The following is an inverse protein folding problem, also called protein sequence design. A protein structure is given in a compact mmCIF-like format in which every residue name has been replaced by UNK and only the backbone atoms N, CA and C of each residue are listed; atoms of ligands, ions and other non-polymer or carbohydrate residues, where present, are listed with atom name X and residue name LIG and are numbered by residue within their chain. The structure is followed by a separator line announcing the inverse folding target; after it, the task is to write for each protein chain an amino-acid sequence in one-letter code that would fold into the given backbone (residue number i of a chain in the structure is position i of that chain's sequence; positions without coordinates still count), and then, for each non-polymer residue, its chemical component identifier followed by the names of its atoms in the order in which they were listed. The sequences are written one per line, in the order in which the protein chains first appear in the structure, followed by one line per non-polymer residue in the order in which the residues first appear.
data_IF_228590677719
#
_entry.id   IF_228590677719
#
_cell.length_a   1.000
_cell.length_b   1.000
_cell.length_c   1.000
_cell.angle_alpha   90.00
_cell.angle_beta   90.00
_cell.angle_gamma   90.00
#
_symmetry.space_group_name_H-M   'P 1'
#
loop_
_entity.id
_entity.type
_entity.pdbx_description
1 polymer ?
#
# COMPACT_ATOMS: atom_id res chain seq x y z
N UNK A 1 -4.37 23.51 -18.80
CA UNK A 1 -5.20 23.11 -17.70
C UNK A 1 -4.87 23.97 -16.04
N UNK A 2 -5.46 24.46 -15.59
CA UNK A 2 -4.94 25.25 -14.01
C UNK A 2 -5.06 24.41 -13.26
N UNK A 3 -3.77 23.63 -12.56
CA UNK A 3 -4.10 23.27 -11.65
C UNK A 3 -3.89 24.53 -9.97
N UNK A 4 -5.40 25.01 -9.90
CA UNK A 4 -5.71 26.22 -8.92
C UNK A 4 -6.39 25.68 -8.34
N UNK A 5 -5.84 25.65 -6.74
CA UNK A 5 -6.21 25.06 -5.36
C UNK A 5 -5.21 25.26 -4.85
N UNK A 6 -4.99 26.86 -4.22
CA UNK A 6 -4.02 26.82 -2.77
C UNK A 6 -4.86 25.96 -1.91
N UNK A 7 -3.86 25.05 -1.41
CA UNK A 7 -4.49 24.23 -0.08
C UNK A 7 -4.54 25.64 1.21
N UNK A 8 -5.43 25.18 1.49
CA UNK A 8 -5.04 26.10 3.03
C UNK A 8 -4.00 25.46 3.73
N UNK A 9 -3.85 26.48 4.87
CA UNK A 9 -2.86 26.18 5.64
C UNK A 9 -2.86 24.75 6.80
N UNK A 10 -4.21 24.65 6.87
CA UNK A 10 -4.43 23.19 7.67
C UNK A 10 -4.31 21.80 6.77
N UNK A 11 -4.71 22.15 5.53
CA UNK A 11 -5.02 20.80 4.27
C UNK A 11 -2.71 21.07 4.03
N UNK A 12 -2.54 22.03 4.22
CA UNK A 12 -0.71 21.46 3.71
C UNK A 12 -0.62 20.88 4.87
N UNK A 13 -0.58 21.83 6.05
CA UNK A 13 0.00 20.62 7.55
C UNK A 13 -0.89 19.48 7.66
N UNK A 14 -1.87 19.27 6.98
CA UNK A 14 -2.37 17.51 7.27
C UNK A 14 -1.46 16.80 6.00
N UNK A 15 -0.86 17.29 4.55
CA UNK A 15 -0.29 16.59 4.40
C UNK A 15 0.97 16.04 4.42
N UNK A 16 1.33 17.47 5.19
CA UNK A 16 2.99 17.02 5.27
C UNK A 16 2.89 16.02 6.72
N UNK A 17 1.64 16.15 7.49
CA UNK A 17 1.74 15.38 8.54
C UNK A 17 1.76 13.75 7.77
N UNK A 18 1.18 13.72 6.93
CA UNK A 18 0.45 12.07 6.57
C UNK A 18 1.72 11.83 5.52
N UNK A 19 2.42 12.50 5.04
CA UNK A 19 3.76 12.36 3.76
C UNK A 19 4.92 11.64 5.36
N UNK A 20 4.96 12.65 6.11
CA UNK A 20 6.09 12.11 7.51
C UNK A 20 5.59 11.24 8.16
N UNK A 21 4.48 10.89 8.30
CA UNK A 21 3.83 9.66 8.27
C UNK A 21 4.44 8.47 7.63
N UNK A 22 4.12 8.47 6.44
CA UNK A 22 4.09 7.67 5.55
C UNK A 22 5.63 6.89 5.40
N UNK A 23 6.65 8.28 5.61
CA UNK A 23 7.83 8.18 5.47
C UNK A 23 8.54 7.26 6.65
N UNK A 24 7.73 8.01 8.04
CA UNK A 24 8.41 7.21 9.22
C UNK A 24 7.87 5.54 9.14
N UNK A 25 6.61 5.06 8.62
CA UNK A 25 6.97 3.99 8.23
C UNK A 25 7.25 2.93 7.07
N UNK A 26 8.39 3.87 6.62
CA UNK A 26 9.51 2.93 5.69
C UNK A 26 10.47 3.02 6.66
N UNK A 27 10.58 3.03 7.64
CA UNK A 27 12.13 3.43 8.49
C UNK A 27 12.09 1.76 9.58
N UNK A 28 12.87 1.27 9.85
CA UNK A 28 13.08 0.29 10.33
C UNK A 28 12.93 0.96 12.20
N UNK A 29 13.20 1.95 12.41
CA UNK A 29 12.68 2.77 13.82
C UNK A 29 11.18 3.21 14.30
N UNK A 30 10.31 2.89 13.18
CA UNK A 30 8.76 2.06 13.41
C UNK A 30 8.19 1.00 13.54
N UNK A 31 9.52 0.09 14.11
CA UNK A 31 9.34 -1.30 14.26
C UNK A 31 9.77 -2.04 15.86
N UNK A 32 9.27 -2.99 16.45
CA UNK A 32 10.67 -3.03 17.75
C UNK A 32 11.39 -4.12 16.73
N UNK A 33 12.50 -4.10 17.94
CA UNK A 33 14.29 -4.26 17.10
C UNK A 33 14.02 -5.91 16.85
N UNK A 34 13.40 -6.59 17.75
CA UNK A 34 13.29 -8.13 17.69
C UNK A 34 12.74 -8.42 16.16
N UNK A 35 11.47 -7.56 15.71
CA UNK A 35 11.13 -8.08 14.39
C UNK A 35 12.19 -7.46 13.42
N UNK A 36 12.62 -6.21 13.83
CA UNK A 36 13.88 -6.32 12.62
C UNK A 36 14.78 -6.55 12.52
N UNK A 37 15.38 -7.39 13.35
CA UNK A 37 16.66 -8.47 13.49
C UNK A 37 16.19 -9.85 12.61
N UNK A 38 14.48 -10.04 12.87
CA UNK A 38 14.15 -11.47 12.54
C UNK A 38 13.97 -10.85 10.63
N UNK A 39 13.50 -9.76 10.55
CA UNK A 39 13.25 -9.30 8.93
C UNK A 39 14.05 -9.40 8.11
N UNK A 40 15.55 -8.81 8.90
CA UNK A 40 16.98 -8.58 8.38
C UNK A 40 17.23 -9.95 8.05
N UNK A 41 16.86 -10.92 8.88
CA UNK A 41 17.86 -12.58 8.85
C UNK A 41 16.83 -13.34 7.50
N UNK A 42 15.96 -12.72 6.63
CA UNK A 42 15.27 -13.61 5.95
C UNK A 42 15.37 -12.55 4.21
N UNK A 43 15.19 -13.51 3.29
CA UNK A 43 15.92 -12.67 2.33
C UNK A 43 14.58 -12.09 1.55
N UNK A 44 15.06 -10.90 1.14
CA UNK A 44 14.27 -9.63 0.74
C UNK A 44 13.52 -9.07 1.86
N UNK A 45 13.69 -9.18 2.84
CA UNK A 45 13.85 -8.90 4.30
C UNK A 45 11.62 -8.09 4.69
N UNK A 46 11.98 -7.02 5.35
CA UNK A 46 10.33 -6.29 5.00
C UNK A 46 9.97 -5.55 3.64
N UNK A 47 10.76 -6.09 2.73
CA UNK A 47 11.07 -5.06 1.56
C UNK A 47 9.90 -5.91 0.70
N UNK A 48 9.38 -7.10 0.69
CA UNK A 48 8.56 -8.14 -0.13
C UNK A 48 6.87 -7.81 0.30
N UNK A 49 7.21 -7.69 1.31
CA UNK A 49 5.40 -7.06 1.87
C UNK A 49 4.98 -6.29 1.39
N UNK A 50 3.57 -6.48 0.62
CA UNK A 50 2.36 -5.44 0.07
C UNK A 50 2.33 -4.29 0.69
N UNK A 51 2.34 -4.18 1.81
CA UNK A 51 2.01 -2.68 2.19
C UNK A 51 3.21 -2.29 2.35
N UNK A 52 4.34 -2.50 2.09
CA UNK A 52 6.08 -1.78 2.19
C UNK A 52 5.54 -1.70 0.79
N UNK A 53 5.89 -2.69 -0.46
CA UNK A 53 5.58 -2.29 -1.90
C UNK A 53 4.66 -0.88 -1.55
N UNK A 54 3.58 -0.88 -1.20
CA UNK A 54 2.36 0.36 -1.76
C UNK A 54 3.15 1.17 -1.15
N UNK A 55 3.49 0.96 0.23
CA UNK A 55 3.68 2.31 1.32
C UNK A 55 4.98 2.93 -0.02
N UNK A 56 6.49 2.48 -0.21
CA UNK A 56 6.96 3.08 -1.06
C UNK A 56 7.12 3.45 -2.32
N UNK A 57 6.07 3.47 -2.91
CA UNK A 57 5.10 3.18 -4.01
C UNK A 57 4.80 4.93 -4.03
N UNK A 58 3.54 4.87 -2.74
CA UNK A 58 3.25 5.86 -2.18
C UNK A 58 3.92 7.26 -2.34
N UNK A 59 5.23 6.92 -1.10
CA UNK A 59 5.82 8.10 -0.46
C UNK A 59 6.28 8.66 -2.06
N UNK A 60 6.86 7.80 -3.02
CA UNK A 60 7.32 8.39 -4.51
C UNK A 60 6.19 9.23 -5.36
N UNK A 61 5.03 8.58 -5.24
CA UNK A 61 4.16 9.30 -6.21
C UNK A 61 3.73 10.79 -5.43
N UNK A 62 3.35 10.96 -3.49
CA UNK A 62 3.00 11.94 -3.06
C UNK A 62 4.70 12.74 -3.32
N UNK A 63 5.86 12.50 -3.54
CA UNK A 63 6.77 13.56 -3.64
C UNK A 63 6.89 14.27 -5.15
N UNK A 64 5.87 12.88 -6.18
CA UNK A 64 5.81 13.42 -7.28
C UNK A 64 5.23 14.49 -8.14
N UNK A 65 4.02 14.41 -7.17
CA UNK A 65 3.12 15.45 -6.80
C UNK A 65 3.43 16.55 -6.62
N UNK A 66 4.43 16.88 -5.14
CA UNK A 66 4.93 18.27 -4.80
C UNK A 66 5.98 18.56 -5.92
N UNK A 67 6.90 17.74 -6.76
CA UNK A 67 7.42 17.96 -7.84
C UNK A 67 6.51 18.78 -8.58
N UNK A 68 5.40 18.18 -9.44
CA UNK A 68 4.29 18.57 -10.22
C UNK A 68 3.79 19.55 -10.13
N UNK A 69 3.43 20.06 -9.05
CA UNK A 69 2.94 21.49 -8.24
C UNK A 69 3.31 22.41 -8.75
N UNK A 70 5.16 22.73 -8.38
CA UNK A 70 5.88 23.33 -8.39
C UNK A 70 6.46 23.52 -9.75
N UNK A 71 7.03 22.51 -10.82
CA UNK A 71 7.48 22.56 -12.41
C UNK A 71 6.35 22.18 -13.09
N UNK A 72 5.24 22.20 -13.37
CA UNK A 72 4.22 21.56 -13.91
C UNK A 72 4.60 20.95 -15.76
N UNK A 73 5.51 20.26 -15.38
CA UNK A 73 5.79 19.29 -16.84
C UNK A 73 4.76 18.45 -17.00
N UNK A 74 4.34 18.38 -18.30
CA UNK A 74 3.04 17.79 -18.83
C UNK A 74 3.01 15.92 -18.85
N UNK A 75 4.30 15.45 -19.18
CA UNK A 75 4.39 14.05 -18.79
C UNK A 75 4.46 13.41 -17.55
N UNK A 76 5.41 14.36 -16.49
CA UNK A 76 5.26 13.99 -15.28
C UNK A 76 3.78 14.22 -14.68
N UNK A 77 3.25 14.95 -15.13
CA UNK A 77 1.55 15.34 -14.33
C UNK A 77 0.82 14.07 -14.91
N UNK A 78 1.13 13.62 -16.28
CA UNK A 78 0.20 12.26 -16.85
C UNK A 78 0.61 11.41 -15.49
N UNK A 79 2.11 11.20 -15.80
CA UNK A 79 2.41 10.18 -15.07
C UNK A 79 1.82 10.24 -13.59
N UNK A 80 2.39 10.94 -13.04
CA UNK A 80 1.77 11.55 -11.34
C UNK A 80 0.27 10.93 -11.16
N UNK A 81 -0.62 11.52 -12.59
CA UNK A 81 -2.26 10.77 -12.38
C UNK A 81 -2.12 9.67 -12.32
N UNK A 82 -2.07 8.87 -13.19
CA UNK A 82 -1.46 7.41 -13.52
C UNK A 82 -1.52 7.14 -12.42
N UNK A 83 -0.44 6.96 -11.40
CA UNK A 83 -0.08 6.53 -10.21
C UNK A 83 -0.86 6.66 -9.42
N UNK A 84 -1.78 7.81 -9.00
CA UNK A 84 -2.76 7.88 -7.96
C UNK A 84 -4.05 7.68 -8.23
N UNK A 85 -4.27 7.13 -9.95
CA UNK A 85 -5.42 6.19 -9.90
C UNK A 85 -5.16 4.93 -9.80
N UNK A 86 -3.97 3.91 -9.63
CA UNK A 86 -3.73 2.98 -9.13
C UNK A 86 -3.66 2.42 -7.99
N UNK A 87 -2.60 3.43 -7.62
CA UNK A 87 -2.09 2.97 -6.04
C UNK A 87 -3.56 3.58 -4.88
N UNK A 88 -4.25 4.59 -5.23
CA UNK A 88 -5.22 4.83 -4.51
C UNK A 88 -5.87 3.19 -4.09
N UNK A 89 -7.04 2.90 -5.05
CA UNK A 89 -7.64 1.38 -4.76
C UNK A 89 -6.79 0.30 -4.35
N UNK A 90 -5.05 0.14 -4.43
CA UNK A 90 -4.28 -0.48 -4.47
C UNK A 90 -4.02 -0.46 -2.40
N UNK A 91 -3.74 0.65 -2.33
CA UNK A 91 -4.01 1.01 -0.81
C UNK A 91 -4.79 1.04 0.09
N UNK A 92 -5.78 1.48 -1.00
CA UNK A 92 -7.65 0.94 -0.09
C UNK A 92 -7.87 -0.49 0.02
N UNK A 93 -7.02 -1.37 -0.69
CA UNK A 93 -7.38 -2.94 -0.71
C UNK A 93 -6.34 -3.55 0.60
N UNK A 94 -5.03 -3.05 0.41
CA UNK A 94 -4.13 -2.87 1.81
C UNK A 94 -4.75 -2.74 3.11
N UNK A 95 -5.25 -1.42 3.33
CA UNK A 95 -6.34 -1.37 4.37
C UNK A 95 -7.16 -2.35 4.77
N UNK A 96 -8.10 -2.57 3.83
CA UNK A 96 -9.15 -3.54 4.16
C UNK A 96 -8.84 -4.58 4.43
N UNK A 97 -7.82 -5.37 3.88
CA UNK A 97 -6.61 -6.81 4.09
C UNK A 97 -6.60 -6.57 4.94
N UNK A 98 -5.85 -5.62 5.57
CA UNK A 98 -4.84 -6.02 6.64
C UNK A 98 -5.74 -5.95 8.34
N UNK A 99 -6.60 -4.55 7.99
CA UNK A 99 -7.64 -4.27 9.49
C UNK A 99 -8.65 -5.25 9.19
N UNK A 100 -8.99 -6.10 8.43
CA UNK A 100 -9.97 -7.16 8.37
C UNK A 100 -9.39 -8.36 8.84
N UNK A 101 -8.32 -9.17 8.90
CA UNK A 101 -7.48 -9.77 8.66
C UNK A 101 -7.51 -9.67 10.84
N UNK A 102 -6.49 -8.19 10.81
CA UNK A 102 -5.82 -7.91 12.12
C UNK A 102 -7.14 -8.41 13.22
N UNK A 103 -8.23 -7.54 13.14
CA UNK A 103 -10.00 -7.60 14.21
C UNK A 103 -10.07 -9.29 14.05
N UNK A 104 -9.60 -10.13 12.50
CA UNK A 104 -10.69 -11.37 13.08
C UNK A 104 -9.08 -12.06 14.36
N UNK A 105 -8.18 -12.36 13.60
CA UNK A 105 -6.73 -12.56 14.57
C UNK A 105 -5.66 -11.82 14.21
N UNK A 106 -5.02 -11.08 15.39
CA UNK A 106 -3.73 -11.08 14.58
C UNK A 106 -2.40 -11.82 14.07
N UNK A 107 -2.91 -12.88 14.36
CA UNK A 107 -1.70 -13.86 14.05
C UNK A 107 -1.69 -14.52 12.28
N UNK A 108 -2.71 -14.03 12.14
CA UNK A 108 -2.74 -14.36 10.40
C UNK A 108 -1.99 -13.62 9.40
N UNK A 109 -1.43 -12.49 10.00
CA UNK A 109 -0.96 -11.17 9.34
C UNK A 109 0.99 -10.95 9.99
N UNK A 110 1.06 -11.46 11.13
CA UNK A 110 2.12 -11.22 12.78
C UNK A 110 2.35 -12.52 12.96
N UNK A 111 3.75 -13.20 13.16
CA UNK A 111 4.17 -13.73 13.91
C UNK A 111 3.72 -14.10 14.81
N UNK A 112 3.21 -15.67 14.84
CA UNK A 112 2.40 -15.99 16.84
C UNK A 112 3.28 -15.45 17.64
N UNK A 113 4.71 -16.79 17.29
CA UNK A 113 5.64 -16.28 18.49
C UNK A 113 6.40 -14.85 19.07
N UNK A 114 6.66 -13.67 18.42
CA UNK A 114 6.47 -12.22 18.56
C UNK A 114 5.20 -12.02 19.17
N UNK A 115 3.71 -12.22 19.23
CA UNK A 115 2.63 -11.83 19.61
C UNK A 115 2.53 -12.45 20.89
N UNK A 116 2.88 -13.87 21.29
CA UNK A 116 2.91 -14.67 22.48
C UNK A 116 4.09 -14.16 23.45
N UNK A 117 4.81 -13.62 23.04
CA UNK A 117 5.73 -13.12 23.67
C UNK A 117 5.78 -11.30 23.95
N UNK A 118 4.34 -11.06 23.68
CA UNK A 118 4.25 -9.47 23.92
C UNK A 118 4.24 -8.58 23.07
N UNK A 119 5.65 -8.97 21.96
CA UNK A 119 6.33 -7.59 20.94
C UNK A 119 5.43 -7.52 20.20
N UNK A 120 4.65 -6.44 20.31
CA UNK A 120 3.50 -5.82 19.10
C UNK A 120 4.34 -4.37 18.92
N UNK A 121 3.58 -4.56 17.31
CA UNK A 121 4.28 -3.24 16.42
C UNK A 121 2.61 -2.12 17.36
N UNK A 122 2.98 -0.79 17.26
CA UNK A 122 1.91 0.02 17.73
C UNK A 122 1.29 0.22 17.30
N UNK A 123 -0.07 0.91 17.72
CA UNK A 123 -0.98 0.81 16.64
C UNK A 123 -0.90 2.14 15.53
N UNK A 124 -0.37 3.23 16.15
CA UNK A 124 0.45 4.58 15.18
C UNK A 124 1.04 3.88 14.06
N UNK A 125 2.51 3.03 14.87
CA UNK A 125 2.87 2.26 13.36
C UNK A 125 2.03 1.69 12.35
N UNK A 126 0.87 0.96 12.61
CA UNK A 126 0.02 0.79 11.73
C UNK A 126 -0.44 1.14 11.62
N UNK A 127 -1.05 2.21 11.87
CA UNK A 127 -1.84 3.44 11.00
C UNK A 127 -0.77 3.81 9.53
N UNK A 128 0.33 4.45 10.57
CA UNK A 128 1.28 4.54 9.55
C UNK A 128 1.39 4.10 8.11
N UNK A 129 1.40 2.94 8.29
CA UNK A 129 2.04 1.76 6.50
C UNK A 129 0.61 1.64 6.60
N UNK A 130 -0.74 1.11 6.96
CA UNK A 130 -1.99 0.57 6.61
C UNK A 130 -3.12 1.33 5.94
N UNK A 131 -3.37 2.69 7.00
CA UNK A 131 -4.42 3.71 6.53
C UNK A 131 -3.89 4.80 6.05
N UNK A 132 -2.55 5.51 6.53
CA UNK A 132 -2.03 6.65 5.79
C UNK A 132 -1.63 7.26 4.66
N UNK A 133 -1.53 5.74 4.11
CA UNK A 133 -0.71 6.07 2.35
C UNK A 133 -2.10 6.20 1.78
N UNK A 134 -3.69 5.31 2.10
CA UNK A 134 -4.51 5.37 1.54
C UNK A 134 -5.15 6.86 1.92
N UNK A 135 -5.34 7.59 2.92
CA UNK A 135 -5.92 8.52 3.30
C UNK A 135 -4.79 9.79 2.44
N UNK A 136 -3.53 9.79 2.11
CA UNK A 136 -3.23 10.58 1.66
C UNK A 136 -3.41 10.55 0.16
N UNK A 137 -3.24 9.45 -0.68
CA UNK A 137 -3.97 9.48 -1.74
C UNK A 137 -5.46 9.76 -2.19
N UNK A 138 -6.30 9.48 -1.09
CA UNK A 138 -7.51 10.26 -1.26
C UNK A 138 -7.76 11.49 -1.72
N UNK A 139 -6.89 12.22 -0.75
CA UNK A 139 -6.52 13.75 -0.39
C UNK A 139 -6.05 14.39 -1.74
N UNK A 140 -4.87 13.72 -2.35
CA UNK A 140 -4.48 14.12 -3.71
C UNK A 140 -5.95 13.94 -4.52
N UNK A 141 -6.24 12.96 -4.91
CA UNK A 141 -7.33 12.05 -5.83
C UNK A 141 -8.43 13.84 -5.95
N UNK A 142 -8.80 13.99 -4.83
CA UNK A 142 -9.55 15.07 -4.65
C UNK A 142 -9.58 16.13 -5.22
N UNK A 143 -8.18 16.54 -5.94
CA UNK A 143 -7.52 17.72 -6.46
C UNK A 143 -7.09 17.07 -8.15
N UNK A 144 -7.32 16.31 -8.43
CA UNK A 144 -7.10 15.51 -9.81
C UNK A 144 -8.52 15.05 -10.44
N UNK A 145 -8.47 15.39 -11.87
CA UNK A 145 -9.26 15.18 -12.75
C UNK A 145 -8.50 13.55 -13.61
N UNK A 146 -8.93 12.56 -12.65
CA UNK A 146 -8.27 11.26 -13.01
C UNK A 146 -8.95 10.92 -13.99
N UNK A 147 -8.87 10.00 -15.19
CA UNK A 147 -9.70 8.89 -15.70
C UNK A 147 -9.46 7.64 -16.26
N UNK A 148 -10.50 7.23 -16.31
CA UNK A 148 -10.57 5.88 -16.44
C UNK A 148 -9.87 5.43 -17.47
N UNK A 149 -9.38 3.90 -17.38
CA UNK A 149 -7.82 3.68 -18.29
C UNK A 149 -8.26 1.64 -18.48
N UNK A 150 -8.29 1.42 -19.34
CA UNK A 150 -7.91 -0.32 -19.02
C UNK A 150 -6.37 -0.78 -19.04
N UNK A 151 -5.65 0.12 -19.16
CA UNK A 151 -4.36 0.03 -18.85
C UNK A 151 -4.33 -0.05 -17.14
N UNK A 152 -4.91 0.45 -16.09
CA UNK A 152 -5.16 0.36 -15.08
C UNK A 152 -5.44 -1.24 -14.74
N UNK A 153 -6.68 -1.84 -15.12
CA UNK A 153 -7.23 -3.20 -14.77
C UNK A 153 -6.20 -3.89 -15.11
N UNK A 154 -5.24 -3.67 -16.44
CA UNK A 154 -4.29 -4.87 -16.70
C UNK A 154 -3.20 -4.86 -15.67
N UNK A 155 -3.15 -3.92 -15.58
CA UNK A 155 -1.90 -3.36 -13.89
C UNK A 155 -2.47 -4.30 -12.93
N UNK A 156 -3.85 -3.98 -12.03
CA UNK A 156 -3.80 -5.46 -11.15
C UNK A 156 -3.76 -6.84 -11.07
N UNK A 157 -4.12 -6.91 -12.83
CA UNK A 157 -4.02 -8.04 -12.93
C UNK A 157 -2.42 -8.60 -13.15
N UNK A 158 -1.84 -8.18 -13.67
CA UNK A 158 -0.27 -8.56 -14.19
C UNK A 158 0.62 -8.10 -12.90
N UNK A 159 0.35 -7.53 -11.66
CA UNK A 159 0.73 -6.93 -10.34
C UNK A 159 0.06 -8.56 -9.18
N UNK A 160 -0.52 -8.25 -9.42
CA UNK A 160 -1.52 -9.57 -8.62
C UNK A 160 -0.73 -10.90 -8.91
N UNK A 161 -0.68 -11.59 -10.24
CA UNK A 161 0.20 -12.34 -10.17
C UNK A 161 1.55 -12.47 -10.67
N UNK A 162 2.57 -11.04 -10.48
CA UNK A 162 3.65 -10.61 -10.46
C UNK A 162 4.06 -11.14 -9.16
N UNK A 163 3.18 -10.65 -8.52
CA UNK A 163 3.12 -10.31 -6.26
C UNK A 163 3.11 -12.32 -6.13
N UNK A 164 1.85 -12.67 -6.55
CA UNK A 164 2.07 -14.29 -6.06
C UNK A 164 3.35 -14.56 -6.80
N UNK A 165 3.69 -15.00 -7.80
CA UNK A 165 4.89 -15.42 -7.93
C UNK A 165 6.07 -15.18 -6.95
N UNK A 166 6.41 -13.63 -6.31
CA UNK A 166 7.30 -12.98 -5.86
C UNK A 166 6.79 -13.74 -4.43
N UNK A 167 6.00 -13.89 -3.49
CA UNK A 167 5.48 -14.25 -2.42
C UNK A 167 6.27 -16.06 -2.57
N UNK A 168 5.86 -16.51 -3.71
CA UNK A 168 6.65 -18.67 -4.05
C UNK A 168 7.13 -18.38 -3.75
N UNK A 169 8.73 -17.61 -4.69
CA UNK A 169 9.75 -16.85 -4.93
C UNK A 169 10.78 -17.54 -3.75
N UNK A 170 10.31 -15.99 -2.89
CA UNK A 170 10.66 -16.12 -1.66
C UNK A 170 10.19 -16.89 -0.23
N UNK A 171 9.02 -17.66 -0.62
CA UNK A 171 8.25 -18.72 0.25
C UNK A 171 9.73 -20.05 0.44
N UNK A 172 10.56 -20.21 -1.12
CA UNK A 172 11.17 -21.49 -1.15
C UNK A 172 12.51 -20.82 -0.81
N UNK A 173 13.07 -19.32 -0.80
CA UNK A 173 14.01 -19.20 0.26
C UNK A 173 14.06 -18.96 1.67
N UNK A 174 13.10 -18.61 2.06
CA UNK A 174 12.92 -18.37 3.70
C UNK A 174 12.31 -19.76 4.27
N UNK A 175 11.39 -20.56 3.66
CA UNK A 175 10.98 -22.23 3.89
C UNK A 175 9.57 -21.51 4.96
N UNK A 176 9.45 -20.18 4.65
CA UNK A 176 8.18 -19.73 5.22
C UNK A 176 7.27 -18.35 3.89
N UNK A 177 6.34 -18.47 4.28
CA UNK A 177 5.04 -17.49 3.40
C UNK A 177 5.34 -15.75 4.21
N UNK A 178 5.38 -15.14 2.84
CA UNK A 178 5.57 -13.73 3.71
C UNK A 178 4.12 -12.98 4.78
N UNK A 179 3.61 -13.75 4.34
CA UNK A 179 2.41 -13.38 5.52
C UNK A 179 2.10 -15.34 5.88
N UNK A 180 1.96 -15.01 7.50
CA UNK A 180 1.21 -16.42 8.34
C UNK A 180 0.30 -17.24 7.62
N UNK A 181 -0.66 -16.19 7.51
CA UNK A 181 -2.11 -16.97 6.47
C UNK A 181 -2.01 -17.89 5.38
N UNK A 182 -1.08 -17.33 4.51
CA UNK A 182 -0.62 -17.91 3.21
C UNK A 182 -0.11 -19.33 3.67
N UNK A 183 0.68 -19.53 4.48
CA UNK A 183 1.13 -21.02 5.44
C UNK A 183 0.14 -22.12 5.52
N UNK A 184 -1.01 -21.33 6.27
CA UNK A 184 -2.01 -21.84 7.05
C UNK A 184 -3.29 -22.41 5.83
N UNK A 185 -2.90 -21.86 4.44
CA UNK A 185 -4.44 -22.69 3.40
C UNK A 185 -3.50 -23.43 2.30
N UNK A 186 -4.17 -24.01 2.01
CA UNK A 186 -4.14 -24.57 0.50
C UNK A 186 -3.48 -23.75 -0.55
N UNK A 187 -2.95 -24.42 -1.22
CA UNK A 187 -2.57 -23.69 -2.67
C UNK A 187 -4.00 -22.82 -3.54
N UNK A 188 -5.40 -23.96 -3.51
CA UNK A 188 -6.29 -23.17 -4.06
C UNK A 188 -6.63 -22.26 -3.44
N UNK A 189 -6.53 -22.32 -1.81
CA UNK A 189 -7.32 -20.93 -1.54
C UNK A 189 -6.04 -19.78 -1.69
N UNK A 190 -5.26 -20.02 -1.47
CA UNK A 190 -4.17 -18.78 -2.17
C UNK A 190 -4.56 -18.14 -3.31
N UNK A 191 -4.09 -19.11 -4.43
CA UNK A 191 -4.70 -18.28 -5.88
C UNK A 191 -6.14 -17.77 -5.25
N UNK A 192 -7.14 -18.51 -4.98
CA UNK A 192 -8.46 -18.05 -4.49
C UNK A 192 -8.25 -16.55 -4.00
N UNK A 193 -7.41 -16.66 -2.70
CA UNK A 193 -7.77 -15.00 -2.16
C UNK A 193 -6.72 -13.83 -2.80
N UNK A 194 -5.76 -14.38 -3.85
CA UNK A 194 -5.28 -13.24 -4.17
C UNK A 194 -6.01 -13.28 -5.79
N UNK A 195 -6.81 -13.74 -6.58
CA UNK A 195 -7.64 -13.23 -7.64
C UNK A 195 -8.69 -12.31 -7.13
N UNK A 196 -9.56 -12.86 -5.94
CA UNK A 196 -9.97 -12.43 -5.02
C UNK A 196 -10.46 -11.06 -4.55
N UNK A 197 -8.98 -10.73 -4.11
CA UNK A 197 -8.26 -9.36 -4.19
C UNK A 197 -7.51 -8.54 -5.13
N UNK A 198 -7.34 -8.93 -6.32
CA UNK A 198 -7.13 -8.26 -7.63
C UNK A 198 -8.43 -7.85 -7.84
N UNK A 199 -10.12 -8.86 -8.26
CA UNK A 199 -11.39 -8.23 -8.05
C UNK A 199 -11.95 -6.90 -7.24
N UNK A 200 -11.62 -7.25 -6.12
CA UNK A 200 -11.77 -6.13 -4.98
C UNK A 200 -11.04 -4.74 -5.26
N UNK A 201 -9.82 -4.70 -5.54
CA UNK A 201 -8.96 -3.78 -6.00
C UNK A 201 -9.47 -3.28 -7.67
N UNK A 202 -9.82 -3.62 -8.46
CA UNK A 202 -10.45 -3.55 -9.83
C UNK A 202 -12.01 -2.91 -9.32
N UNK A 203 -12.57 -3.24 -8.43
CA UNK A 203 -14.28 -2.77 -8.00
C UNK A 203 -14.01 -1.76 -7.20
N UNK A 204 -12.69 -1.15 -6.63
CA UNK A 204 -12.70 -0.17 -6.07
C UNK A 204 -12.21 0.82 -7.01
N UNK A 205 -11.24 0.24 -7.51
CA UNK A 205 -10.63 1.45 -8.60
C UNK A 205 -12.03 1.87 -9.39
N UNK A 206 -12.66 0.81 -10.04
CA UNK A 206 -14.17 1.34 -11.18
C UNK A 206 -14.75 2.46 -10.18
N UNK A 207 -15.30 2.34 -8.88
CA UNK A 207 -15.50 2.96 -7.80
C UNK A 207 -15.17 4.14 -7.51
N UNK A 208 -14.05 4.41 -7.74
CA UNK A 208 -12.92 5.64 -7.57
C UNK A 208 -13.46 6.36 -8.73
N UNK A 209 -13.02 5.64 -9.90
CA UNK A 209 -13.27 6.25 -11.37
C UNK A 209 -14.50 7.24 -11.43
N UNK A 210 -15.40 6.05 -10.73
CA UNK A 210 -17.00 6.63 -11.09
C UNK A 210 -17.32 7.97 -9.82
N UNK A 211 -16.66 8.37 -8.94
CA UNK A 211 -16.82 9.10 -7.85
C UNK A 211 -16.18 10.05 -8.44
N UNK A 212 -14.53 9.72 -8.30
CA UNK A 212 -13.71 10.70 -8.74
C UNK A 212 -13.27 11.60 -10.12
N UNK A 213 -14.03 11.55 -10.83
CA UNK A 213 -13.44 11.71 -12.17
C UNK A 213 -14.76 12.53 -12.85
N UNK A 214 -15.47 13.03 -12.13
CA UNK A 214 -16.09 14.23 -12.30
C UNK A 214 -15.37 15.64 -12.01
#
# INVERSE_FOLDING_TARGET
MKINYEDSSHMKALKIFLLVSCLYGTTDFCIPPEITRHYQSLYGSKYIFLTNICLYLTVICLLTGIIVRNYKYKELTKFYKHNVSVLLPLNALVTILFWVLYLIDPTLIRDKSFFEQGIKISLFTDICVHLFPFISLFLESKKLILKRSNIHLTFYIVFTFSYYLLCFYYKNLNQEWVYPILGKISTFYRLTLFGFSALLAMGIYELSMYTLSK
#
